data_IF_321810467074
#
_entry.id   IF_321810467074
#
_cell.length_a   1.000
_cell.length_b   1.000
_cell.length_c   1.000
_cell.angle_alpha   90.00
_cell.angle_beta   90.00
_cell.angle_gamma   90.00
#
_symmetry.space_group_name_H-M   'P 1'
#
loop_
_entity.id
_entity.type
_entity.pdbx_description
1 polymer ?
#
# COMPACT_ATOMS: atom_id res chain seq x y z
N UNK A 1 45.51 55.62 13.52
CA UNK A 1 44.10 55.74 13.41
C UNK A 1 43.93 54.33 13.02
N UNK A 2 43.93 53.33 13.98
CA UNK A 2 43.09 51.96 13.69
C UNK A 2 41.83 51.60 13.49
N UNK A 3 40.67 51.73 12.15
CA UNK A 3 39.74 51.14 11.79
C UNK A 3 39.23 49.43 11.91
N UNK A 4 38.99 49.49 12.96
CA UNK A 4 38.20 48.15 13.14
C UNK A 4 37.14 48.02 12.69
N UNK A 5 37.06 46.73 11.71
CA UNK A 5 36.91 45.86 11.06
C UNK A 5 36.04 44.92 11.51
N UNK A 6 34.45 44.99 11.84
CA UNK A 6 33.54 44.00 12.75
C UNK A 6 34.13 42.93 11.36
N UNK A 7 33.91 41.68 12.16
CA UNK A 7 33.67 40.28 11.61
C UNK A 7 32.26 40.08 11.48
N UNK A 8 31.30 40.10 10.45
CA UNK A 8 30.17 39.13 10.31
C UNK A 8 30.73 37.69 9.43
N UNK A 9 29.80 37.24 9.52
CA UNK A 9 29.14 35.80 9.34
C UNK A 9 29.98 34.90 10.00
N UNK A 10 28.76 34.89 11.19
CA UNK A 10 28.44 33.35 11.64
C UNK A 10 27.81 32.33 10.55
N UNK A 11 28.10 31.37 10.01
CA UNK A 11 27.41 31.06 8.66
C UNK A 11 26.87 29.34 9.63
N UNK A 12 25.46 30.04 10.31
CA UNK A 12 24.58 28.81 11.05
C UNK A 12 23.63 28.02 9.69
N UNK A 13 25.02 27.14 9.49
CA UNK A 13 24.20 25.65 8.63
C UNK A 13 23.23 25.23 9.21
N UNK A 14 21.81 25.82 8.97
CA UNK A 14 20.78 24.37 9.71
C UNK A 14 20.98 23.27 8.78
N UNK A 15 21.01 22.62 9.01
CA UNK A 15 20.79 21.05 8.94
C UNK A 15 19.37 20.28 8.72
N UNK A 16 18.73 21.54 7.60
CA UNK A 16 17.39 20.57 7.76
C UNK A 16 17.53 18.72 7.68
N UNK A 17 17.25 18.71 8.31
CA UNK A 17 17.23 16.81 8.63
C UNK A 17 16.01 16.54 8.29
N UNK A 18 15.56 16.63 7.21
CA UNK A 18 14.54 16.05 5.77
C UNK A 18 14.05 14.28 6.48
N UNK A 19 13.34 14.29 7.52
CA UNK A 19 12.28 13.10 7.77
C UNK A 19 12.16 12.40 6.61
N UNK A 20 12.05 11.32 5.37
CA UNK A 20 11.89 11.02 4.95
C UNK A 20 10.48 9.78 5.45
N UNK A 21 9.44 10.04 5.48
CA UNK A 21 8.40 9.73 5.80
C UNK A 21 7.81 8.81 4.74
N UNK A 22 8.31 7.20 4.84
CA UNK A 22 8.02 6.73 3.39
C UNK A 22 6.61 6.61 3.52
N UNK A 23 5.55 7.57 2.57
CA UNK A 23 4.01 7.32 2.60
C UNK A 23 3.92 5.45 2.38
N UNK A 24 3.06 4.81 2.93
CA UNK A 24 3.15 3.26 2.46
C UNK A 24 2.17 3.63 1.69
N UNK A 25 2.30 3.19 0.67
CA UNK A 25 0.88 3.34 -0.29
C UNK A 25 -0.38 3.06 0.27
N UNK A 26 -1.17 3.62 0.03
CA UNK A 26 -2.37 3.40 0.41
C UNK A 26 -3.29 2.07 -0.43
N UNK A 27 -2.94 0.92 0.94
CA UNK A 27 -3.77 -0.33 -0.02
C UNK A 27 -4.77 0.11 0.34
N UNK A 28 -5.98 -0.26 -0.37
CA UNK A 28 -7.13 -0.60 0.07
C UNK A 28 -7.55 -2.12 0.10
N UNK A 29 -7.58 -2.16 1.45
CA UNK A 29 -7.98 -3.35 2.05
C UNK A 29 -9.76 -3.96 2.41
N UNK A 30 -10.70 -4.68 1.51
CA UNK A 30 -11.98 -4.47 1.86
C UNK A 30 -12.34 -6.18 1.60
N UNK A 31 -13.13 -6.18 2.53
CA UNK A 31 -13.76 -7.79 2.99
C UNK A 31 -15.15 -7.86 2.41
N UNK A 32 -15.21 -8.45 1.22
CA UNK A 32 -16.31 -9.14 1.11
C UNK A 32 -17.01 -10.60 1.66
N UNK A 33 -18.43 -10.62 1.87
CA UNK A 33 -18.66 -12.11 2.47
C UNK A 33 -19.66 -12.30 1.20
N UNK A 34 -19.88 -13.55 0.98
CA UNK A 34 -20.52 -14.15 -0.08
C UNK A 34 -21.48 -15.27 0.50
N UNK A 35 -22.92 -15.50 0.08
CA UNK A 35 -23.76 -16.79 0.61
C UNK A 35 -23.61 -17.20 -1.23
N UNK A 36 -22.67 -18.84 -0.82
CA UNK A 36 -23.00 -19.72 -1.68
C UNK A 36 -23.64 -20.65 -1.86
N UNK A 37 -23.97 -21.65 -2.80
CA UNK A 37 -25.34 -22.83 -2.73
C UNK A 37 -24.60 -23.85 -1.22
N UNK A 38 -25.87 -24.11 -1.17
CA UNK A 38 -25.97 -25.48 -0.18
C UNK A 38 -25.26 -24.48 1.22
N UNK A 39 -25.95 -23.28 0.97
CA UNK A 39 -25.59 -22.51 2.43
C UNK A 39 -24.22 -22.25 3.20
N UNK A 40 -23.33 -21.91 1.98
CA UNK A 40 -21.86 -21.97 2.10
C UNK A 40 -21.67 -20.74 2.28
N UNK A 41 -20.77 -20.38 3.14
CA UNK A 41 -20.02 -18.70 2.96
C UNK A 41 -19.08 -18.72 2.90
N UNK A 42 -18.77 -17.88 1.73
CA UNK A 42 -17.23 -17.65 0.84
C UNK A 42 -16.74 -15.73 1.64
N UNK A 43 -15.84 -16.14 2.51
CA UNK A 43 -15.45 -14.92 2.61
C UNK A 43 -14.08 -14.86 1.66
N UNK A 44 -14.01 -13.18 1.22
CA UNK A 44 -12.85 -13.17 0.06
C UNK A 44 -12.26 -11.31 0.88
N UNK A 45 -11.01 -11.66 0.67
CA UNK A 45 -10.17 -10.10 0.64
C UNK A 45 -9.69 -9.64 -0.02
N UNK A 46 -10.25 -8.91 -0.67
CA UNK A 46 -9.90 -8.19 -1.71
C UNK A 46 -8.52 -6.52 -1.29
N UNK A 47 -7.41 -6.83 -1.72
CA UNK A 47 -6.56 -6.09 -1.70
C UNK A 47 -6.34 -5.03 -3.47
N UNK A 48 -6.75 -4.33 -3.32
CA UNK A 48 -6.56 -2.77 -4.34
C UNK A 48 -5.42 -1.78 -4.00
N UNK A 49 -4.05 -2.21 -4.72
CA UNK A 49 -2.77 -1.17 -4.56
C UNK A 49 -3.51 0.27 -5.11
N UNK A 50 -2.90 1.45 -5.17
CA UNK A 50 -3.19 2.66 -6.07
C UNK A 50 -2.17 2.49 -7.02
N UNK A 51 -0.93 1.16 -7.11
CA UNK A 51 -0.39 1.12 -9.14
C UNK A 51 -1.41 0.54 -9.80
N UNK A 52 -2.90 -0.23 -9.41
CA UNK A 52 -3.64 -0.64 -10.34
C UNK A 52 -3.56 -2.17 -10.36
N UNK A 53 -2.62 -2.21 -9.26
CA UNK A 53 -2.68 -4.17 -8.83
C UNK A 53 -3.72 -4.32 -7.79
N UNK A 54 -4.47 -5.70 -8.47
CA UNK A 54 -5.67 -6.31 -7.56
C UNK A 54 -5.41 -7.49 -7.09
N UNK A 55 -5.56 -8.21 -5.61
CA UNK A 55 -5.38 -9.29 -5.18
C UNK A 55 -6.80 -9.73 -4.64
N UNK A 56 -7.04 -11.06 -4.36
CA UNK A 56 -7.82 -11.52 -3.44
C UNK A 56 -7.03 -12.62 -2.80
N UNK A 57 -7.67 -12.61 -1.62
CA UNK A 57 -7.34 -13.83 -0.93
C UNK A 57 -8.84 -14.40 -0.19
N UNK A 58 -8.57 -15.78 -0.40
CA UNK A 58 -9.80 -16.75 0.63
C UNK A 58 -9.40 -17.58 1.36
N UNK A 59 -10.35 -18.14 2.16
CA UNK A 59 -9.98 -19.23 3.16
C UNK A 59 -10.18 -20.44 2.64
N UNK A 60 -10.03 -21.71 1.89
CA UNK A 60 -10.16 -22.91 2.01
C UNK A 60 -9.53 -23.88 2.62
N UNK A 61 -10.35 -24.50 3.57
CA UNK A 61 -9.78 -26.18 4.41
C UNK A 61 -8.71 -24.96 5.59
N UNK A 62 -9.42 -24.40 5.91
CA UNK A 62 -8.46 -23.54 7.06
C UNK A 62 -6.97 -22.85 6.65
N UNK A 63 -7.02 -22.98 5.46
CA UNK A 63 -5.41 -22.03 4.65
C UNK A 63 -5.98 -21.39 4.03
N UNK A 64 -5.02 -19.78 3.76
CA UNK A 64 -5.41 -18.83 3.37
C UNK A 64 -4.52 -18.80 1.90
N UNK A 65 -5.56 -18.46 1.09
CA UNK A 65 -5.12 -18.81 -0.41
C UNK A 65 -5.20 -17.62 -1.13
N UNK A 66 -3.83 -16.98 -1.18
CA UNK A 66 -3.52 -15.80 -2.04
C UNK A 66 -3.66 -15.72 -3.57
N UNK A 67 -4.13 -14.88 -4.08
CA UNK A 67 -4.67 -15.08 -5.41
C UNK A 67 -4.64 -13.47 -6.32
N UNK A 68 -4.13 -13.42 -7.84
CA UNK A 68 -3.51 -12.53 -8.42
C UNK A 68 -4.42 -12.27 -9.86
N UNK A 69 -5.02 -11.19 -9.88
CA UNK A 69 -5.54 -10.79 -11.14
C UNK A 69 -5.35 -11.09 -12.11
N UNK A 70 -6.26 -11.89 -13.29
CA UNK A 70 -5.92 -12.20 -14.27
C UNK A 70 -6.30 -11.36 -15.32
N UNK A 71 -5.87 -10.62 -16.44
CA UNK A 71 -5.55 -10.11 -17.86
C UNK A 71 -7.16 -10.55 -18.46
N UNK A 72 -8.20 -9.78 -18.52
CA UNK A 72 -9.25 -10.57 -19.28
C UNK A 72 -9.93 -9.37 -19.59
N UNK A 73 -10.86 -9.82 -20.61
CA UNK A 73 -11.55 -9.09 -21.64
C UNK A 73 -12.47 -8.62 -20.82
N UNK A 74 -13.54 -9.00 -19.80
CA UNK A 74 -14.32 -8.62 -19.19
C UNK A 74 -14.42 -9.48 -18.22
N UNK A 75 -15.00 -8.69 -16.93
CA UNK A 75 -15.05 -9.31 -15.58
C UNK A 75 -14.06 -8.66 -14.42
N UNK A 76 -13.53 -9.36 -13.24
CA UNK A 76 -12.51 -9.48 -12.54
C UNK A 76 -12.63 -11.13 -12.26
N UNK A 77 -11.61 -12.03 -12.59
CA UNK A 77 -11.23 -13.13 -12.33
C UNK A 77 -9.81 -13.33 -11.73
N UNK A 78 -9.72 -13.96 -10.71
CA UNK A 78 -8.16 -14.33 -9.82
C UNK A 78 -8.01 -15.70 -10.35
N UNK A 79 -6.15 -16.13 -10.05
CA UNK A 79 -5.95 -17.33 -10.37
C UNK A 79 -4.92 -17.18 -8.88
N UNK A 80 -5.18 -18.99 -8.48
CA UNK A 80 -3.84 -18.79 -7.24
C UNK A 80 -2.26 -18.47 -7.75
N UNK A 81 -1.95 -17.80 -6.52
CA UNK A 81 -0.38 -18.28 -6.71
C UNK A 81 0.89 -18.76 -5.89
#
# INVERSE_FOLDING_TARGET
>A
MMKRKLIPFTLFLAALSASTTSIAASQEISKSIYTCNDNQVMEVIYVNTEAGNAYAIISQVNEMIPMRLMKMASGANYEAI
#
